data_IF_411564071686
#
_entry.id   IF_411564071686
#
_cell.length_a   1.000
_cell.length_b   1.000
_cell.length_c   1.000
_cell.angle_alpha   90.00
_cell.angle_beta   90.00
_cell.angle_gamma   90.00
#
_symmetry.space_group_name_H-M   'P 1'
#
loop_
_entity.id
_entity.type
_entity.pdbx_description
1 polymer ?
#
# COMPACT_ATOMS: atom_id res chain seq x y z
N UNK A 1 15.71 19.85 7.79
CA UNK A 1 14.11 20.00 7.16
C UNK A 1 13.58 17.89 6.79
N UNK A 2 12.46 17.55 7.44
CA UNK A 2 11.97 16.60 7.24
C UNK A 2 11.50 16.28 6.06
N UNK A 3 11.76 15.42 4.81
CA UNK A 3 10.69 15.02 3.82
C UNK A 3 10.19 13.67 4.01
N UNK A 4 8.98 13.32 3.56
CA UNK A 4 8.16 11.97 3.36
C UNK A 4 9.08 11.21 2.65
N UNK A 5 8.93 9.86 3.32
CA UNK A 5 10.02 8.68 2.49
C UNK A 5 9.02 7.68 3.11
N UNK A 6 8.18 7.01 3.36
CA UNK A 6 7.45 5.70 3.73
C UNK A 6 7.94 4.74 3.08
N UNK A 7 8.10 4.20 3.97
CA UNK A 7 8.22 2.26 3.67
C UNK A 7 7.16 1.28 4.00
N UNK A 8 7.11 0.43 2.89
CA UNK A 8 5.89 -0.58 2.50
C UNK A 8 6.69 -2.38 3.19
N UNK A 9 6.07 -2.97 3.86
CA UNK A 9 6.32 -4.02 4.06
C UNK A 9 4.69 -4.63 3.71
N UNK A 10 4.64 -6.04 2.56
CA UNK A 10 4.00 -6.77 2.05
C UNK A 10 4.39 -8.00 3.36
N UNK A 11 3.32 -8.76 3.95
CA UNK A 11 3.52 -10.01 4.77
C UNK A 11 4.39 -11.06 3.88
N UNK A 12 3.43 -11.24 2.99
CA UNK A 12 4.01 -12.43 1.83
C UNK A 12 3.70 -12.11 0.58
N UNK A 13 4.81 -12.56 -0.40
CA UNK A 13 4.09 -11.86 -1.47
C UNK A 13 3.01 -12.21 -2.48
N UNK A 14 2.81 -13.77 -2.22
CA UNK A 14 1.37 -14.72 -2.72
C UNK A 14 0.64 -14.84 -1.34
N UNK A 15 -0.76 -14.48 -2.16
CA UNK A 15 -2.00 -14.45 -1.51
C UNK A 15 -1.22 -13.09 0.37
N UNK A 16 -0.98 -12.27 0.33
CA UNK A 16 -0.74 -11.22 1.53
C UNK A 16 -2.07 -11.53 2.63
N UNK A 17 -1.88 -11.66 4.04
CA UNK A 17 -2.98 -11.23 4.40
C UNK A 17 -2.80 -10.02 5.22
N UNK A 18 -1.66 -9.08 5.25
CA UNK A 18 -1.44 -7.83 5.80
C UNK A 18 0.01 -6.98 5.14
N UNK A 19 -0.71 -6.09 4.57
CA UNK A 19 0.23 -4.70 4.16
C UNK A 19 0.02 -3.98 5.01
N UNK A 20 1.51 -3.15 5.09
CA UNK A 20 1.84 -1.85 6.45
C UNK A 20 3.22 -1.20 5.80
N UNK A 21 2.66 0.14 5.65
CA UNK A 21 3.63 1.26 5.65
C UNK A 21 3.91 1.92 7.03
N UNK A 22 5.04 2.24 6.94
CA UNK A 22 5.90 2.93 7.57
C UNK A 22 5.91 4.50 7.46
N UNK A 23 5.63 5.60 7.99
CA UNK A 23 5.52 7.37 7.32
C UNK A 23 7.08 7.52 8.15
N UNK A 24 7.75 8.02 7.02
CA UNK A 24 9.51 8.95 7.56
C UNK A 24 9.03 9.92 8.79
N UNK A 25 7.69 10.10 8.68
CA UNK A 25 7.49 11.44 10.14
C UNK A 25 6.09 10.77 10.23
N UNK A 26 6.41 11.26 11.87
CA UNK A 26 5.11 10.43 12.66
C UNK A 26 4.06 10.99 12.55
N UNK A 27 3.54 12.47 11.87
CA UNK A 27 2.57 13.28 12.06
C UNK A 27 2.04 13.40 10.44
N UNK A 28 2.79 12.14 9.33
CA UNK A 28 2.04 12.66 8.02
C UNK A 28 0.68 11.60 8.07
N UNK A 29 0.28 11.88 7.74
CA UNK A 29 -1.11 10.91 6.96
C UNK A 29 -0.82 10.71 5.60
N UNK A 30 -1.02 8.53 6.15
CA UNK A 30 -0.87 7.87 4.60
C UNK A 30 -2.47 7.75 3.93
N UNK A 31 -2.30 7.39 2.55
CA UNK A 31 -2.93 7.23 1.67
C UNK A 31 -2.23 5.74 1.00
N UNK A 32 -3.37 4.98 0.40
CA UNK A 32 -2.87 3.82 -0.63
C UNK A 32 -4.24 3.79 -1.32
N UNK A 33 -3.40 3.02 -2.38
CA UNK A 33 -3.90 2.69 -3.61
C UNK A 33 -3.43 1.25 -3.87
N UNK A 34 -4.67 0.12 -4.35
CA UNK A 34 -4.03 -1.34 -4.86
C UNK A 34 -4.63 -1.26 -6.54
N UNK A 35 -3.70 -1.50 -7.40
CA UNK A 35 -3.69 -1.16 -8.56
C UNK A 35 -3.43 -2.66 -9.26
N UNK A 36 -4.29 -3.15 -10.20
CA UNK A 36 -3.89 -3.99 -11.59
C UNK A 36 -3.70 -3.63 -12.91
N UNK A 37 -2.77 -3.52 -12.96
CA UNK A 37 -1.68 -2.99 -13.74
C UNK A 37 -1.48 -1.58 -13.48
N UNK A 38 -2.60 -0.82 -14.65
CA UNK A 38 -2.44 1.02 -14.45
C UNK A 38 -3.80 0.97 -13.41
N UNK A 39 -4.94 0.35 -13.63
CA UNK A 39 -6.27 0.30 -12.71
C UNK A 39 -6.13 0.52 -11.12
N UNK A 40 -6.64 1.61 -11.14
CA UNK A 40 -6.89 1.39 -9.34
C UNK A 40 -8.29 0.50 -9.00
N UNK A 41 -8.35 -0.36 -8.40
CA UNK A 41 -8.98 -1.29 -7.93
C UNK A 41 -9.70 -1.18 -6.61
N UNK A 42 -8.74 -0.86 -5.54
CA UNK A 42 -9.39 -0.15 -4.31
C UNK A 42 -8.43 0.97 -3.80
N UNK A 43 -9.00 1.68 -2.74
CA UNK A 43 -7.77 2.45 -2.32
C UNK A 43 -8.45 2.81 -0.77
N UNK A 44 -7.99 3.38 0.02
CA UNK A 44 -8.05 3.88 1.57
C UNK A 44 -7.08 5.13 2.24
N UNK A 45 -7.06 5.21 3.40
CA UNK A 45 -6.13 5.81 4.10
C UNK A 45 -5.92 4.83 5.43
N UNK A 46 -4.95 5.41 6.15
CA UNK A 46 -4.02 5.00 7.37
C UNK A 46 -3.20 3.83 6.71
N UNK A 47 -2.22 2.97 7.39
CA UNK A 47 -0.62 2.50 7.15
C UNK A 47 -1.04 1.02 7.13
N UNK A 48 -2.44 0.53 7.58
CA UNK A 48 -2.49 -0.80 7.26
C UNK A 48 -3.81 -1.23 6.26
N UNK A 49 -3.08 -2.45 5.49
CA UNK A 49 -4.44 -2.79 4.72
C UNK A 49 -4.48 -4.31 4.87
N UNK A 50 -5.50 -4.88 5.55
CA UNK A 50 -5.95 -6.09 5.66
C UNK A 50 -7.08 -6.54 4.95
N UNK A 51 -8.76 -6.20 5.20
CA UNK A 51 -9.52 -6.70 4.41
C UNK A 51 -9.86 -6.88 3.20
N UNK A 52 -9.14 -5.42 2.65
CA UNK A 52 -8.95 -4.75 1.30
C UNK A 52 -8.41 -6.04 0.77
N UNK A 53 -7.81 -7.10 1.11
CA UNK A 53 -6.41 -7.99 0.11
C UNK A 53 -7.36 -9.43 0.17
N UNK A 54 -8.68 -9.43 0.91
CA UNK A 54 -9.45 -10.12 0.50
C UNK A 54 -10.28 -10.42 -0.76
N UNK A 55 -10.17 -11.22 -1.48
CA UNK A 55 -11.45 -11.48 -2.79
C UNK A 55 -11.05 -10.96 -4.22
N UNK A 56 -9.36 -10.15 -3.61
CA UNK A 56 -8.88 -9.84 -5.15
C UNK A 56 -9.18 -11.18 -6.02
N UNK A 57 -9.56 -11.20 -7.40
CA UNK A 57 -9.34 -11.64 -8.47
C UNK A 57 -8.05 -12.50 -8.43
N UNK A 58 -7.34 -13.73 -9.15
CA UNK A 58 -6.27 -14.19 -9.51
C UNK A 58 -5.33 -12.87 -10.36
N UNK A 59 -4.43 -12.89 -10.22
CA UNK A 59 -2.85 -11.85 -10.44
C UNK A 59 -2.21 -10.77 -9.76
N UNK A 60 -1.81 -10.60 -10.60
CA UNK A 60 -0.70 -9.65 -10.13
C UNK A 60 -1.10 -8.30 -10.05
N UNK A 61 -0.74 -7.71 -8.63
CA UNK A 61 -1.18 -6.13 -8.08
C UNK A 61 0.27 -5.10 -7.37
N UNK A 62 0.25 -4.43 -7.67
CA UNK A 62 1.28 -3.20 -7.30
C UNK A 62 -0.13 -2.15 -5.90
N UNK A 63 0.92 -2.37 -4.42
CA UNK A 63 0.02 -1.36 -3.52
C UNK A 63 0.90 -0.11 -3.42
N UNK A 64 0.14 1.16 -3.34
CA UNK A 64 1.50 2.44 -4.14
C UNK A 64 1.02 3.07 -2.40
N UNK A 65 1.71 3.10 -1.39
CA UNK A 65 1.30 4.16 -0.32
C UNK A 65 1.96 6.27 -0.91
N UNK A 66 1.34 6.62 -0.06
CA UNK A 66 1.43 8.39 -0.40
C UNK A 66 1.32 8.78 0.89
N UNK A 67 2.66 8.81 1.44
CA UNK A 67 2.94 10.19 2.73
C UNK A 67 2.68 11.61 2.44
N UNK A 68 1.65 11.99 3.09
CA UNK A 68 1.32 13.15 2.83
C UNK A 68 2.14 13.84 4.60
N UNK A 69 3.19 14.74 4.61
CA UNK A 69 3.93 15.60 5.76
C UNK A 69 3.17 16.59 6.06
N UNK A 70 2.73 17.14 7.54
CA UNK A 70 2.15 18.22 7.42
C UNK A 70 1.91 19.43 6.87
N UNK A 71 3.88 19.62 6.49
CA UNK A 71 3.87 20.53 5.60
C UNK A 71 3.72 20.54 3.95
N UNK A 72 2.59 19.52 3.86
CA UNK A 72 2.33 19.30 2.18
C UNK A 72 3.00 18.70 1.16
N UNK A 73 4.27 18.54 1.57
CA UNK A 73 5.03 17.62 0.69
C UNK A 73 4.22 16.46 0.39
N UNK A 74 4.86 15.57 -0.60
CA UNK A 74 4.00 14.28 -0.54
C UNK A 74 5.74 13.45 -1.43
N UNK A 75 5.81 12.09 -0.54
CA UNK A 75 6.46 10.69 -1.33
C UNK A 75 5.50 9.76 -1.56
N UNK A 76 5.82 8.91 -2.49
CA UNK A 76 5.34 7.49 -2.67
C UNK A 76 6.45 6.23 -2.50
N UNK A 77 5.64 5.27 -2.21
CA UNK A 77 6.35 4.20 -2.01
C UNK A 77 5.66 2.69 -2.72
N UNK A 78 5.98 1.92 -3.47
CA UNK A 78 5.34 0.95 -3.64
C UNK A 78 6.00 -0.36 -3.88
N UNK A 79 4.80 -1.92 -3.77
CA UNK A 79 5.70 -2.62 -4.13
C UNK A 79 4.27 -3.58 -4.62
N UNK A 80 5.11 -4.55 -5.17
CA UNK A 80 4.13 -5.64 -6.04
C UNK A 80 3.93 -7.06 -4.81
N UNK A 81 2.66 -7.68 -5.18
CA UNK A 81 2.21 -8.95 -4.47
C UNK A 81 1.15 -9.76 -5.65
N UNK A 82 0.95 -10.60 -5.30
CA UNK A 82 0.25 -11.55 -6.22
C UNK A 82 -1.34 -12.56 -5.43
N UNK A 83 -1.54 -12.46 -6.07
CA UNK A 83 -3.36 -13.04 -5.58
C UNK A 83 -3.57 -14.58 -6.53
N UNK A 84 -3.52 -15.16 -5.93
CA UNK A 84 -4.01 -16.76 -6.53
C UNK A 84 -4.90 -17.54 -5.54
N UNK A 85 -5.63 -18.33 -6.62
CA UNK A 85 -6.20 -19.57 -6.17
C UNK A 85 -5.63 -20.67 -5.35
N UNK A 86 -6.31 -20.88 -4.29
CA UNK A 86 -5.70 -22.27 -3.31
C UNK A 86 -6.91 -22.93 -3.68
N UNK A 87 -6.28 -23.80 -4.76
CA UNK A 87 -7.18 -25.30 -5.27
C UNK A 87 -7.71 -26.14 -4.28
#
# INVERSE_FOLDING_TARGET
MRYPNPTVTVDKVENPTKIEATPAIAESSLKWVIKSGTTDIKSGTGSIITEDLKGLADGSYTVVFTERSPRGFNQRCSERFYSESTD
#
